data_IF_657017851037
#
_entry.id   IF_657017851037
#
_cell.length_a   1.000
_cell.length_b   1.000
_cell.length_c   1.000
_cell.angle_alpha   90.00
_cell.angle_beta   90.00
_cell.angle_gamma   90.00
#
_symmetry.space_group_name_H-M   'P 1'
#
loop_
_entity.id
_entity.type
_entity.pdbx_description
1 polymer ?
#
# COMPACT_ATOMS: atom_id res chain seq x y z
N UNK A 1 31.80 -10.21 -18.98
CA UNK A 1 31.07 -8.74 -18.57
C UNK A 1 31.35 -9.19 -17.05
N UNK A 2 31.81 -7.51 -16.81
CA UNK A 2 32.31 -7.65 -15.29
C UNK A 2 31.06 -7.21 -14.69
N UNK A 3 30.97 -7.55 -13.08
CA UNK A 3 30.28 -7.37 -11.90
C UNK A 3 29.44 -5.78 -12.46
N UNK A 4 30.70 -4.85 -12.55
CA UNK A 4 30.70 -3.21 -12.88
C UNK A 4 29.54 -3.23 -13.93
N UNK A 5 30.35 -3.62 -15.34
CA UNK A 5 29.24 -4.01 -16.16
C UNK A 5 28.15 -4.29 -16.16
N UNK A 6 27.83 -5.29 -15.98
CA UNK A 6 26.15 -5.80 -15.46
C UNK A 6 25.38 -4.92 -14.43
N UNK A 7 26.02 -4.24 -13.41
CA UNK A 7 25.45 -3.29 -12.68
C UNK A 7 25.24 -1.84 -13.56
N UNK A 8 25.99 -1.58 -14.26
CA UNK A 8 25.55 -0.05 -15.44
C UNK A 8 24.34 -1.05 -16.04
N UNK A 9 24.73 -1.90 -17.10
CA UNK A 9 23.72 -2.53 -17.98
C UNK A 9 22.23 -2.48 -17.60
N UNK A 10 22.26 -3.23 -16.44
CA UNK A 10 20.95 -3.24 -15.18
C UNK A 10 20.26 -1.90 -15.08
N UNK A 11 21.09 -0.72 -14.97
CA UNK A 11 20.48 0.94 -15.02
C UNK A 11 19.85 1.28 -16.53
N UNK A 12 20.69 1.03 -17.33
CA UNK A 12 19.87 1.14 -18.72
C UNK A 12 19.16 0.33 -18.78
N UNK A 13 19.13 -0.54 -18.84
CA UNK A 13 17.72 -1.67 -19.31
C UNK A 13 16.58 -1.24 -18.55
N UNK A 14 16.78 -1.10 -17.21
CA UNK A 14 15.61 -0.46 -16.20
C UNK A 14 15.08 1.17 -16.75
N UNK A 15 15.62 1.92 -17.09
CA UNK A 15 15.62 3.03 -17.54
C UNK A 15 14.91 2.91 -19.16
N UNK A 16 15.16 2.17 -20.09
CA UNK A 16 14.55 1.99 -21.27
C UNK A 16 13.49 1.73 -21.11
N UNK A 17 13.15 0.33 -20.16
CA UNK A 17 12.12 -0.09 -20.11
C UNK A 17 10.64 0.86 -19.34
N UNK A 18 11.87 1.78 -18.95
CA UNK A 18 10.87 3.03 -18.13
C UNK A 18 10.11 2.69 -16.42
N UNK A 19 10.95 2.01 -15.85
CA UNK A 19 10.68 1.18 -14.70
C UNK A 19 10.91 2.15 -13.75
N UNK A 20 10.20 2.04 -12.77
CA UNK A 20 10.24 3.33 -11.69
C UNK A 20 11.58 3.27 -10.94
N UNK A 21 12.45 4.98 -10.32
CA UNK A 21 13.36 4.43 -9.60
C UNK A 21 13.65 4.12 -8.39
N UNK A 22 12.82 3.84 -7.74
CA UNK A 22 12.04 2.90 -6.43
C UNK A 22 12.41 1.42 -6.93
N UNK A 23 12.03 0.98 -8.06
CA UNK A 23 12.52 -0.40 -8.49
C UNK A 23 14.34 -0.54 -9.11
N UNK A 24 14.67 0.39 -9.63
CA UNK A 24 16.22 0.55 -10.10
C UNK A 24 16.80 0.09 -8.48
N UNK A 25 16.67 0.85 -7.70
CA UNK A 25 17.25 0.95 -6.12
C UNK A 25 17.09 -0.28 -5.50
N UNK A 26 16.05 -1.12 -5.83
CA UNK A 26 15.72 -1.98 -5.45
C UNK A 26 16.29 -3.35 -5.98
N UNK A 27 16.32 -3.21 -7.28
CA UNK A 27 17.15 -4.41 -8.39
C UNK A 27 18.67 -4.21 -8.14
N UNK A 28 19.36 -3.00 -8.08
CA UNK A 28 21.08 -2.95 -7.89
C UNK A 28 21.02 -3.20 -6.56
N UNK A 29 20.59 -2.38 -5.29
CA UNK A 29 20.62 -3.39 -4.18
C UNK A 29 20.73 -4.54 -3.86
N UNK A 30 19.79 -5.60 -4.43
CA UNK A 30 19.65 -7.37 -4.03
C UNK A 30 20.50 -7.87 -4.87
N UNK A 31 21.16 -6.97 -6.19
CA UNK A 31 22.07 -7.15 -6.67
C UNK A 31 23.34 -7.38 -6.37
N UNK A 32 23.76 -6.11 -5.80
CA UNK A 32 25.22 -5.77 -4.60
C UNK A 32 24.81 -6.65 -3.47
N UNK A 33 24.11 -7.00 -2.90
CA UNK A 33 24.20 -8.24 -2.11
C UNK A 33 24.17 -8.99 -2.49
N UNK A 34 23.74 -9.65 -3.44
CA UNK A 34 24.09 -11.25 -4.11
C UNK A 34 25.31 -11.53 -4.36
N UNK A 35 26.29 -10.20 -5.47
CA UNK A 35 27.12 -10.23 -5.57
C UNK A 35 28.17 -10.27 -4.41
N UNK A 36 28.00 -9.40 -2.96
CA UNK A 36 29.05 -9.70 -1.94
C UNK A 36 29.17 -10.84 -1.62
N UNK A 37 27.77 -11.49 -1.06
CA UNK A 37 27.59 -12.90 -0.83
C UNK A 37 28.43 -13.87 -1.26
N UNK A 38 28.74 -13.82 -2.95
CA UNK A 38 29.48 -14.83 -3.05
C UNK A 38 30.93 -14.23 -3.76
N UNK A 39 31.35 -13.45 -3.05
CA UNK A 39 32.61 -12.70 -2.95
C UNK A 39 33.17 -12.28 -4.01
N UNK A 40 32.15 -11.58 -4.76
CA UNK A 40 32.23 -10.96 -6.05
C UNK A 40 33.00 -11.82 -7.48
N UNK A 41 32.70 -13.36 -7.05
CA UNK A 41 32.04 -14.20 -8.49
C UNK A 41 31.46 -13.77 -9.61
N UNK A 42 31.75 -13.78 -10.75
CA UNK A 42 31.53 -13.39 -12.13
C UNK A 42 29.86 -13.89 -11.87
N UNK A 43 28.83 -12.75 -12.20
CA UNK A 43 27.56 -13.30 -12.23
C UNK A 43 27.30 -14.29 -13.74
N UNK A 44 28.35 -14.14 -14.30
CA UNK A 44 28.15 -15.04 -15.55
C UNK A 44 28.58 -16.42 -15.64
N UNK A 45 29.47 -17.08 -14.82
CA UNK A 45 29.72 -18.22 -14.35
C UNK A 45 28.31 -18.71 -13.11
N UNK A 46 27.67 -18.26 -12.97
CA UNK A 46 27.07 -18.01 -11.87
C UNK A 46 25.59 -19.70 -11.94
N UNK A 47 25.58 -20.48 -11.53
CA UNK A 47 24.33 -21.17 -12.10
C UNK A 47 23.00 -21.42 -11.25
N UNK A 48 22.39 -22.09 -11.66
CA UNK A 48 20.53 -21.75 -10.94
C UNK A 48 20.88 -22.36 -10.06
N UNK A 49 21.88 -23.44 -9.76
CA UNK A 49 22.17 -24.17 -8.38
C UNK A 49 22.45 -23.39 -7.21
N UNK A 50 23.38 -22.16 -7.69
CA UNK A 50 23.84 -21.09 -7.08
C UNK A 50 23.08 -20.05 -6.45
N UNK A 51 22.18 -19.89 -7.15
CA UNK A 51 21.50 -18.71 -7.08
C UNK A 51 19.75 -19.71 -6.17
N UNK A 52 19.81 -20.82 -6.20
CA UNK A 52 18.50 -21.63 -5.47
C UNK A 52 19.32 -21.59 -3.92
N UNK A 53 20.39 -21.78 -4.30
CA UNK A 53 21.31 -22.20 -2.71
C UNK A 53 21.44 -20.71 -2.07
N UNK A 54 21.39 -20.15 -2.63
CA UNK A 54 21.16 -18.32 -2.48
C UNK A 54 20.27 -17.79 -1.88
N UNK A 55 18.79 -18.27 -2.17
CA UNK A 55 17.47 -18.01 -1.82
C UNK A 55 17.34 -18.67 -0.46
N UNK A 56 17.81 -20.04 -0.32
CA UNK A 56 17.67 -20.88 0.57
C UNK A 56 18.19 -20.38 1.89
N UNK A 57 19.46 -19.87 1.62
CA UNK A 57 20.15 -19.33 2.60
C UNK A 57 19.08 -18.31 3.14
N UNK A 58 18.76 -17.38 1.97
CA UNK A 58 18.09 -15.92 2.76
C UNK A 58 16.85 -16.68 3.72
N UNK A 59 16.24 -17.31 3.01
CA UNK A 59 14.84 -18.00 4.25
C UNK A 59 16.04 -18.66 5.54
N UNK A 60 16.63 -20.04 5.16
CA UNK A 60 16.94 -20.51 6.94
C UNK A 60 17.78 -19.67 7.63
N UNK A 61 18.69 -19.30 6.99
CA UNK A 61 19.75 -17.99 7.77
C UNK A 61 20.03 -17.13 7.96
N UNK A 62 19.35 -16.00 7.16
CA UNK A 62 18.87 -14.62 7.34
C UNK A 62 17.24 -15.19 7.98
N UNK A 63 16.44 -15.66 7.86
CA UNK A 63 15.12 -15.43 8.14
C UNK A 63 14.20 -14.77 7.49
N UNK A 64 14.37 -14.46 6.14
CA UNK A 64 13.96 -12.96 5.71
C UNK A 64 12.32 -13.68 5.00
N UNK A 65 11.14 -12.38 5.06
CA UNK A 65 10.12 -12.81 5.00
C UNK A 65 9.88 -13.37 3.57
N UNK A 66 8.93 -13.89 3.16
CA UNK A 66 8.53 -14.49 1.69
C UNK A 66 8.48 -13.39 0.37
N UNK A 67 8.08 -12.56 1.31
CA UNK A 67 7.91 -10.76 -0.11
C UNK A 67 9.28 -10.27 0.03
N UNK A 68 10.19 -10.07 0.85
CA UNK A 68 11.55 -10.28 0.33
C UNK A 68 12.79 -11.02 -0.01
N UNK A 69 12.24 -12.38 0.29
CA UNK A 69 13.31 -13.50 -0.80
C UNK A 69 11.92 -13.38 -2.35
N UNK A 70 10.97 -13.51 -2.39
CA UNK A 70 10.28 -12.87 -3.87
C UNK A 70 10.88 -11.46 -4.81
N UNK A 71 11.24 -10.60 -3.69
CA UNK A 71 11.67 -9.37 -4.10
C UNK A 71 13.46 -9.62 -4.53
N UNK A 72 14.35 -10.81 -3.96
CA UNK A 72 16.11 -10.92 -4.53
C UNK A 72 14.98 -12.17 -5.93
N UNK A 73 14.38 -12.69 -5.93
CA UNK A 73 13.99 -13.87 -7.05
C UNK A 73 13.70 -12.92 -8.17
N UNK A 74 12.60 -11.67 -8.05
CA UNK A 74 12.56 -10.87 -9.24
C UNK A 74 13.85 -9.87 -10.26
N UNK A 75 14.44 -9.89 -9.03
CA UNK A 75 15.75 -9.08 -9.43
C UNK A 75 16.50 -9.94 -9.68
N UNK A 76 16.79 -11.39 -9.39
CA UNK A 76 18.14 -11.80 -10.10
C UNK A 76 17.16 -12.67 -11.48
N UNK A 77 15.81 -12.97 -11.68
CA UNK A 77 15.29 -13.11 -13.02
C UNK A 77 15.49 -12.12 -14.21
N UNK A 78 15.29 -10.78 -13.27
CA UNK A 78 15.44 -9.87 -14.26
C UNK A 78 16.80 -9.67 -15.09
N UNK A 79 17.86 -9.52 -13.94
CA UNK A 79 19.13 -9.19 -14.48
C UNK A 79 19.48 -10.59 -15.21
N UNK A 80 19.34 -12.14 -14.66
CA UNK A 80 19.64 -12.83 -15.83
C UNK A 80 19.04 -12.91 -17.14
N UNK A 81 17.95 -12.74 -17.10
CA UNK A 81 16.98 -12.74 -18.52
C UNK A 81 17.45 -11.60 -19.18
N UNK A 82 17.14 -10.37 -18.71
CA UNK A 82 17.54 -9.24 -19.42
C UNK A 82 18.79 -8.62 -20.08
N UNK A 83 19.95 -9.08 -19.01
CA UNK A 83 21.40 -8.69 -19.19
C UNK A 83 22.17 -10.09 -19.81
N UNK A 84 21.95 -10.97 -18.90
CA UNK A 84 22.76 -11.96 -19.32
C UNK A 84 22.13 -13.09 -20.66
N UNK A 85 20.80 -12.44 -20.93
CA UNK A 85 20.39 -13.78 -21.90
C UNK A 85 20.03 -14.80 -21.26
N UNK A 86 19.84 -15.12 -20.15
CA UNK A 86 19.87 -16.55 -19.55
C UNK A 86 19.12 -16.29 -18.53
N UNK A 87 17.45 -17.37 -19.22
CA UNK A 87 16.16 -17.38 -18.53
C UNK A 87 15.97 -18.46 -17.05
N UNK A 88 16.17 -17.76 -15.90
CA UNK A 88 15.99 -18.75 -15.16
C UNK A 88 14.57 -19.71 -15.31
N UNK A 89 14.39 -20.90 -14.43
CA UNK A 89 13.86 -22.03 -14.63
C UNK A 89 12.84 -21.76 -13.53
N UNK A 90 11.47 -21.98 -13.90
CA UNK A 90 10.32 -21.89 -12.53
C UNK A 90 10.57 -23.09 -12.06
N UNK A 91 10.79 -24.24 -12.56
CA UNK A 91 11.08 -25.13 -11.49
C UNK A 91 11.89 -25.13 -10.67
N UNK A 92 13.18 -24.50 -10.88
CA UNK A 92 14.40 -24.66 -10.02
C UNK A 92 14.35 -23.34 -9.31
N UNK A 93 13.47 -22.81 -9.81
CA UNK A 93 13.94 -21.47 -8.30
C UNK A 93 12.04 -20.73 -8.29
N UNK A 94 11.52 -21.82 -8.07
CA UNK A 94 10.15 -21.00 -8.10
C UNK A 94 9.67 -19.90 -7.19
N UNK A 95 9.05 -18.54 -7.21
CA UNK A 95 8.25 -17.94 -6.25
C UNK A 95 7.69 -18.49 -5.40
N UNK A 96 7.62 -17.92 -3.80
CA UNK A 96 7.34 -18.65 -2.57
C UNK A 96 6.04 -18.42 -2.72
N UNK A 97 5.05 -19.32 -2.54
CA UNK A 97 3.40 -18.43 -2.23
C UNK A 97 3.25 -17.38 -0.79
N UNK A 98 2.56 -16.12 -1.43
CA UNK A 98 2.97 -15.44 -0.09
C UNK A 98 1.28 -15.66 0.53
N UNK A 99 1.03 -15.68 1.87
CA UNK A 99 -0.02 -16.04 2.37
C UNK A 99 -0.62 -14.65 2.66
N UNK A 100 -1.91 -14.22 1.70
CA UNK A 100 -2.42 -12.80 1.91
C UNK A 100 -3.22 -13.25 3.28
N UNK A 101 -2.67 -12.15 4.80
CA UNK A 101 -3.35 -11.71 5.77
C UNK A 101 -4.40 -11.05 5.46
N UNK A 102 -5.50 -10.96 6.30
CA UNK A 102 -6.11 -9.73 6.32
C UNK A 102 -5.60 -8.97 6.86
N UNK A 103 -5.49 -7.65 6.26
CA UNK A 103 -4.93 -5.85 7.09
C UNK A 103 -5.83 -5.75 8.24
N UNK A 104 -5.10 -5.76 9.85
CA UNK A 104 -5.55 -5.02 10.61
C UNK A 104 -5.96 -3.42 10.56
N UNK A 105 -7.31 -3.28 10.75
CA UNK A 105 -8.38 -2.23 10.74
C UNK A 105 -8.49 -1.50 11.73
N UNK A 106 -8.32 -0.32 11.99
CA UNK A 106 -9.19 0.52 12.98
C UNK A 106 -10.45 0.33 12.84
N UNK A 107 -11.14 0.67 14.39
CA UNK A 107 -12.25 0.54 14.25
C UNK A 107 -12.66 2.73 13.81
N UNK A 108 -14.05 2.73 13.54
CA UNK A 108 -14.23 4.22 13.30
C UNK A 108 -13.60 5.13 14.56
N UNK A 109 -13.93 4.30 16.23
CA UNK A 109 -13.72 4.94 17.40
C UNK A 109 -12.49 5.42 17.13
N UNK A 110 -11.76 4.28 16.97
CA UNK A 110 -10.14 4.35 16.75
C UNK A 110 -9.28 5.29 16.00
N UNK A 111 -9.85 5.29 15.41
CA UNK A 111 -9.69 6.85 14.01
C UNK A 111 -9.98 7.56 14.80
N UNK A 112 -11.53 8.27 15.24
CA UNK A 112 -11.81 9.89 16.26
C UNK A 112 -10.67 9.72 17.64
N UNK A 113 -10.18 8.36 18.15
CA UNK A 113 -9.01 8.82 19.05
C UNK A 113 -7.84 9.22 18.48
N UNK A 114 -7.13 8.72 17.47
CA UNK A 114 -6.14 8.77 17.03
C UNK A 114 -6.50 9.91 16.88
N UNK A 115 -7.31 10.81 16.14
CA UNK A 115 -7.18 12.21 15.38
C UNK A 115 -6.84 13.38 16.44
N UNK A 116 -7.95 12.96 17.60
CA UNK A 116 -7.84 13.90 18.32
C UNK A 116 -6.64 13.83 19.22
N UNK A 117 -5.97 12.64 19.52
CA UNK A 117 -4.92 12.55 20.05
C UNK A 117 -3.21 13.82 19.76
N UNK A 118 -4.09 14.39 18.08
CA UNK A 118 -2.72 15.16 17.54
C UNK A 118 -3.22 16.67 17.44
N UNK A 119 -2.08 16.74 18.45
CA UNK A 119 -2.42 18.35 18.70
C UNK A 119 -1.35 19.36 18.01
N UNK A 120 -0.47 18.98 17.25
CA UNK A 120 -0.13 19.10 15.89
C UNK A 120 -0.56 19.45 14.74
N UNK A 121 -0.81 21.04 13.85
CA UNK A 121 -1.26 21.28 12.94
C UNK A 121 -1.04 20.16 11.06
N UNK A 122 0.02 20.68 11.65
CA UNK A 122 0.55 19.90 10.48
C UNK A 122 0.57 18.18 9.93
N UNK A 123 0.54 17.47 11.24
CA UNK A 123 0.74 16.12 11.42
C UNK A 123 -0.84 15.99 11.47
N UNK A 124 -1.57 16.38 11.93
CA UNK A 124 -3.34 15.77 11.93
C UNK A 124 -3.65 16.06 10.64
N UNK A 125 -3.24 17.28 9.86
CA UNK A 125 -3.97 17.16 8.17
C UNK A 125 -3.12 16.35 7.23
N UNK A 126 -1.57 15.83 7.58
CA UNK A 126 -1.23 14.76 6.88
C UNK A 126 -1.89 13.60 7.10
N UNK A 127 -1.91 13.30 8.12
CA UNK A 127 -2.65 12.09 8.86
C UNK A 127 -4.26 11.67 8.22
N UNK A 128 -5.05 13.08 8.91
CA UNK A 128 -6.35 13.01 8.36
C UNK A 128 -6.34 12.87 6.49
N UNK A 129 -5.94 13.80 5.50
CA UNK A 129 -5.58 13.40 4.48
C UNK A 129 -5.51 12.12 3.59
N UNK A 130 -4.86 11.54 4.77
CA UNK A 130 -4.41 9.87 4.32
C UNK A 130 -5.70 9.19 4.38
N UNK A 131 -6.71 9.18 5.41
CA UNK A 131 -7.46 8.65 5.49
C UNK A 131 -8.81 8.82 5.18
N UNK A 132 -8.90 10.52 4.66
CA UNK A 132 -10.05 11.29 4.22
C UNK A 132 -9.77 11.04 2.67
N UNK A 133 -8.65 11.03 2.15
CA UNK A 133 -8.62 10.91 0.65
C UNK A 133 -8.11 9.07 -0.01
N UNK A 134 -8.07 8.18 0.83
CA UNK A 134 -7.37 6.96 0.85
C UNK A 134 -5.91 6.89 0.14
N UNK A 135 -5.30 8.36 0.37
CA UNK A 135 -3.52 8.40 -0.08
C UNK A 135 -2.58 6.98 0.14
N UNK A 136 -2.01 6.47 -0.77
CA UNK A 136 -0.11 6.21 -0.69
C UNK A 136 0.42 7.23 0.35
N UNK A 137 0.96 6.57 1.03
CA UNK A 137 2.21 7.01 1.44
C UNK A 137 3.24 8.24 0.83
N UNK A 138 3.69 7.35 -0.60
CA UNK A 138 4.54 8.10 -1.47
C UNK A 138 3.41 9.35 -2.34
N UNK A 139 2.18 9.37 -2.35
CA UNK A 139 1.25 10.21 -2.94
C UNK A 139 1.07 11.54 -2.08
N UNK A 140 1.01 10.98 -0.77
CA UNK A 140 1.08 12.39 0.39
C UNK A 140 2.04 13.24 0.52
N UNK A 141 3.32 12.67 0.37
CA UNK A 141 4.81 13.61 0.07
C UNK A 141 4.83 14.47 -0.90
N UNK A 142 4.25 13.65 -2.20
CA UNK A 142 4.17 14.46 -3.37
C UNK A 142 3.19 15.35 -3.34
N UNK A 143 1.90 15.69 -2.74
CA UNK A 143 0.80 16.41 -3.17
C UNK A 143 0.99 17.89 -3.01
N UNK A 144 0.76 18.68 -3.82
CA UNK A 144 0.56 19.44 -4.65
C UNK A 144 -0.46 20.51 -4.08
N UNK A 145 -0.51 21.68 -3.40
CA UNK A 145 -1.55 23.16 -3.42
C UNK A 145 -2.39 22.95 -4.59
N UNK A 146 -1.38 23.22 -5.29
CA UNK A 146 -2.64 23.20 -6.80
C UNK A 146 -3.27 21.72 -7.05
N UNK A 147 -3.10 20.44 -6.14
CA UNK A 147 -3.78 18.79 -6.43
C UNK A 147 -5.03 19.29 -5.84
N UNK A 148 -4.87 19.92 -4.77
CA UNK A 148 -6.47 20.63 -4.29
C UNK A 148 -7.53 20.93 -4.86
N UNK A 149 -8.35 20.78 -5.75
CA UNK A 149 -9.83 20.82 -6.24
C UNK A 149 -10.89 21.49 -5.53
N UNK A 150 -10.86 22.41 -4.47
CA UNK A 150 -12.06 22.63 -3.21
C UNK A 150 -13.37 23.21 -3.86
N UNK A 151 -13.73 23.44 -5.38
CA UNK A 151 -14.59 23.64 -6.36
C UNK A 151 -15.31 22.21 -6.13
N UNK A 152 -14.67 21.14 -7.06
CA UNK A 152 -15.01 20.12 -7.59
C UNK A 152 -14.91 18.53 -6.16
N UNK A 153 -14.35 19.49 -4.92
CA UNK A 153 -14.09 19.11 -3.65
C UNK A 153 -13.47 17.43 -3.86
N UNK A 154 -12.44 17.70 -4.43
CA UNK A 154 -11.20 16.43 -5.13
C UNK A 154 -9.95 16.56 -4.96
N UNK A 155 -9.13 15.84 -4.92
CA UNK A 155 -7.89 15.43 -4.73
C UNK A 155 -7.23 15.01 -6.00
N UNK A 156 -6.68 15.82 -7.07
CA UNK A 156 -6.06 15.00 -8.12
C UNK A 156 -4.78 14.54 -7.43
N UNK A 157 -4.17 12.72 -7.85
CA UNK A 157 -3.35 12.11 -7.72
C UNK A 157 -2.24 11.85 -8.77
N UNK A 158 -1.14 12.84 -8.95
CA UNK A 158 -0.84 12.37 -10.18
C UNK A 158 0.19 11.40 -10.14
N UNK A 159 0.52 10.48 -11.08
CA UNK A 159 1.34 9.94 -11.81
C UNK A 159 1.33 8.43 -10.53
N UNK A 160 0.05 7.95 -10.00
CA UNK A 160 0.37 7.15 -9.12
C UNK A 160 0.94 5.95 -9.48
N UNK A 161 0.59 4.48 -8.38
CA UNK A 161 1.34 3.27 -9.15
C UNK A 161 0.70 2.75 -10.18
N UNK A 162 1.43 2.47 -10.98
CA UNK A 162 2.04 2.74 -12.67
C UNK A 162 1.57 3.67 -13.65
N UNK A 163 2.16 4.85 -12.92
CA UNK A 163 1.97 6.16 -13.67
C UNK A 163 0.50 6.22 -14.57
N UNK A 164 -0.68 5.95 -13.51
CA UNK A 164 -1.83 6.23 -13.93
C UNK A 164 -2.41 7.35 -12.86
N UNK A 165 -2.89 8.63 -13.32
CA UNK A 165 -3.28 9.58 -12.70
C UNK A 165 -4.85 9.50 -12.49
N UNK A 166 -5.44 9.96 -11.25
CA UNK A 166 -6.62 9.84 -11.04
C UNK A 166 -7.12 10.97 -10.00
N UNK A 167 -8.43 11.17 -9.99
CA UNK A 167 -9.03 12.02 -9.01
C UNK A 167 -9.56 10.83 -7.00
N UNK A 168 -9.70 11.62 -6.48
CA UNK A 168 -10.00 11.02 -5.05
C UNK A 168 -10.97 12.21 -4.40
N UNK A 169 -11.61 11.76 -3.07
CA UNK A 169 -12.29 12.52 -2.44
C UNK A 169 -11.64 13.57 -1.45
N UNK A 170 -12.10 14.80 -1.94
CA UNK A 170 -12.04 15.79 -0.39
C UNK A 170 -13.15 16.18 0.17
N UNK A 171 -13.39 15.58 1.39
CA UNK A 171 -13.71 15.67 2.69
C UNK A 171 -14.24 17.26 3.15
N UNK A 172 -15.16 17.33 3.65
CA UNK A 172 -15.17 19.07 3.80
C UNK A 172 -14.01 19.84 5.35
N UNK A 173 -14.21 18.10 6.18
CA UNK A 173 -13.12 18.60 7.45
C UNK A 173 -11.64 18.18 6.76
N UNK A 174 -11.73 17.64 5.29
CA UNK A 174 -10.22 17.82 5.09
C UNK A 174 -9.80 18.87 4.44
N UNK A 175 -10.92 19.20 3.87
CA UNK A 175 -10.45 20.84 3.45
C UNK A 175 -10.06 22.20 4.47
N UNK A 176 -11.05 22.07 5.69
CA UNK A 176 -10.86 22.87 6.77
C UNK A 176 -9.75 22.68 7.01
N UNK A 177 -9.54 21.05 7.54
CA UNK A 177 -7.92 21.58 8.05
C UNK A 177 -6.55 21.64 7.16
N UNK A 178 -6.70 21.82 6.14
CA UNK A 178 -5.80 21.92 5.03
C UNK A 178 -5.86 23.32 4.58
N UNK A 179 -6.93 24.25 4.77
CA UNK A 179 -7.16 25.35 5.09
C UNK A 179 -6.22 26.23 5.77
N UNK A 180 -6.91 25.29 7.11
CA UNK A 180 -6.49 25.98 8.56
C UNK A 180 -4.65 25.70 8.17
N UNK A 181 -4.18 24.53 7.92
CA UNK A 181 -2.83 24.62 7.61
C UNK A 181 -2.24 25.16 6.88
N UNK A 182 -2.92 25.37 5.78
CA UNK A 182 -2.14 26.71 4.64
C UNK A 182 -2.20 28.11 5.49
N UNK A 183 -3.14 28.53 6.14
CA UNK A 183 -3.16 30.02 6.62
C UNK A 183 -2.09 30.12 7.72
N UNK A 184 -1.36 29.08 8.83
CA UNK A 184 -0.87 28.88 9.38
C UNK A 184 0.52 28.75 8.50
N UNK A 185 0.95 27.74 8.06
CA UNK A 185 2.19 27.48 7.61
C UNK A 185 3.02 28.46 6.18
N UNK A 186 1.88 29.08 5.43
CA UNK A 186 2.10 29.46 4.09
C UNK A 186 2.63 28.82 3.15
N UNK A 187 2.61 27.31 2.67
CA UNK A 187 3.60 26.47 1.85
C UNK A 187 3.73 27.18 0.79
N UNK A 188 5.21 27.87 0.79
CA UNK A 188 5.64 28.50 -0.24
C UNK A 188 7.04 27.42 -1.17
N UNK A 189 7.02 26.49 -1.12
CA UNK A 189 7.39 25.21 -1.57
C UNK A 189 8.12 25.21 -2.94
N UNK A 190 8.98 25.90 -3.68
CA UNK A 190 9.34 25.64 -5.02
C UNK A 190 8.34 24.77 -6.09
N UNK A 191 8.21 23.94 -5.57
CA UNK A 191 7.79 22.42 -6.53
C UNK A 191 5.98 22.85 -6.11
N UNK A 192 5.20 23.77 -5.21
CA UNK A 192 4.42 23.57 -4.72
C UNK A 192 4.02 22.62 -3.81
N UNK A 193 4.89 22.09 -3.13
CA UNK A 193 4.24 20.77 -2.64
C UNK A 193 3.01 21.53 -1.34
N UNK A 194 2.20 20.74 -0.97
CA UNK A 194 1.43 21.01 0.28
C UNK A 194 1.74 20.81 1.52
N UNK A 195 2.82 19.36 2.11
CA UNK A 195 3.38 19.07 2.83
C UNK A 195 5.26 19.65 3.25
N UNK A 196 5.83 20.29 3.72
CA UNK A 196 7.44 20.12 3.72
C UNK A 196 8.43 20.78 4.73
N UNK A 197 9.45 20.49 4.69
CA UNK A 197 10.00 20.50 5.87
C UNK A 197 11.04 21.71 6.31
N UNK A 198 10.99 22.46 7.13
CA UNK A 198 11.86 24.08 7.47
C UNK A 198 13.50 23.70 6.84
N UNK A 199 13.57 22.26 7.22
CA UNK A 199 14.97 22.05 6.71
C UNK A 199 15.20 21.24 5.61
N UNK A 200 15.60 22.62 4.81
CA UNK A 200 16.12 22.63 3.55
C UNK A 200 14.93 23.35 2.41
N UNK A 201 15.25 24.07 1.46
CA UNK A 201 14.51 24.84 0.87
C UNK A 201 13.84 24.03 -0.60
N UNK A 202 14.07 22.74 -0.52
CA UNK A 202 13.59 21.92 -1.89
C UNK A 202 13.14 20.46 -1.60
N UNK A 203 12.97 20.39 0.48
CA UNK A 203 12.58 18.82 0.36
C UNK A 203 10.89 19.01 0.67
N UNK A 204 10.42 18.27 -0.32
CA UNK A 204 9.00 17.64 0.79
C UNK A 204 9.54 16.91 2.04
N UNK A 205 7.97 16.36 2.46
CA UNK A 205 8.34 15.60 4.14
C UNK A 205 8.60 14.35 3.28
N UNK A 206 9.28 13.62 4.41
CA UNK A 206 10.12 12.00 3.88
C UNK A 206 8.90 11.30 4.21
N UNK A 207 9.38 10.15 3.45
CA UNK A 207 8.15 8.97 3.88
C UNK A 207 8.60 8.85 5.15
N UNK A 208 9.71 8.74 6.23
CA UNK A 208 10.11 8.30 6.82
C UNK A 208 8.93 9.26 8.59
N UNK A 209 9.68 10.75 8.01
CA UNK A 209 9.13 11.19 8.53
C UNK A 209 7.36 11.06 8.74
N UNK A 210 6.75 11.39 7.84
CA UNK A 210 5.09 10.59 8.24
C UNK A 210 4.77 9.54 8.71
N UNK A 211 5.85 8.05 8.94
CA UNK A 211 6.02 6.84 9.51
C UNK A 211 5.61 7.14 11.24
N UNK A 212 6.61 8.21 11.26
CA UNK A 212 7.35 8.15 12.66
C UNK A 212 6.15 9.16 13.20
N UNK A 213 5.73 10.03 12.72
CA UNK A 213 4.42 10.79 12.98
C UNK A 213 3.41 9.72 13.73
N UNK A 214 2.78 8.98 13.03
CA UNK A 214 1.70 8.01 12.68
C UNK A 214 2.36 6.84 13.96
N UNK A 215 3.63 6.55 14.03
CA UNK A 215 3.56 5.72 15.37
C UNK A 215 3.99 6.62 16.80
N UNK A 216 4.32 7.97 16.21
CA UNK A 216 4.04 8.74 17.80
C UNK A 216 2.89 8.77 18.14
N UNK A 217 2.30 9.20 17.32
CA UNK A 217 0.37 9.36 17.88
C UNK A 217 -0.32 8.35 18.11
N UNK A 218 -0.43 6.63 17.70
CA UNK A 218 -0.42 5.82 17.98
C UNK A 218 -0.08 5.12 19.62
N UNK A 219 0.94 5.73 19.79
CA UNK A 219 1.37 5.79 21.95
C UNK A 219 0.77 6.63 22.61
N UNK A 220 0.39 7.68 21.75
CA UNK A 220 -0.22 9.06 22.67
C UNK A 220 -1.35 8.50 22.59
N UNK A 221 -2.03 8.27 21.94
CA UNK A 221 -3.45 7.47 21.95
C UNK A 221 -4.00 6.15 22.60
N UNK A 222 -2.82 5.42 22.94
CA UNK A 222 -2.68 4.09 23.49
C UNK A 222 -3.37 3.05 21.95
N UNK A 223 -2.99 3.42 21.17
CA UNK A 223 -3.54 2.52 19.92
C UNK A 223 -2.53 1.38 19.66
N UNK A 224 -2.84 0.08 19.37
CA UNK A 224 -1.65 -0.45 18.75
C UNK A 224 -0.86 -0.15 17.85
N UNK A 225 0.97 -0.69 18.06
CA UNK A 225 1.76 0.17 17.17
C UNK A 225 1.45 -0.76 16.05
N UNK A 226 0.76 -1.56 15.95
CA UNK A 226 0.90 -2.54 14.30
C UNK A 226 0.11 -1.77 13.54
N UNK A 227 -0.32 -0.72 13.84
CA UNK A 227 -1.24 0.33 12.96
C UNK A 227 0.11 0.84 12.13
N UNK A 228 0.07 1.33 11.05
CA UNK A 228 0.94 2.18 10.22
C UNK A 228 0.17 2.62 9.13
N UNK A 229 0.63 3.95 8.40
CA UNK A 229 0.29 4.51 7.79
C UNK A 229 -0.75 4.11 6.50
N UNK A 230 -0.30 2.70 5.81
CA UNK A 230 -1.14 2.12 5.27
C UNK A 230 -2.61 1.88 5.85
N UNK A 231 -2.41 0.97 7.15
CA UNK A 231 -3.82 0.80 7.99
C UNK A 231 -4.89 2.23 7.72
N UNK A 232 -4.50 3.41 7.70
CA UNK A 232 -5.34 4.49 7.36
C UNK A 232 -5.65 4.37 6.08
N UNK A 233 -5.14 4.21 5.15
CA UNK A 233 -5.83 3.77 3.76
C UNK A 233 -6.50 2.48 3.58
N UNK A 234 -6.15 1.45 4.91
CA UNK A 234 -7.15 0.57 4.51
C UNK A 234 -8.36 1.00 4.89
N UNK A 235 -8.18 1.41 5.98
CA UNK A 235 -9.83 2.04 6.95
C UNK A 235 -10.71 2.51 5.61
N UNK A 236 -9.56 3.41 4.57
CA UNK A 236 -10.89 4.37 3.90
C UNK A 236 -11.54 3.42 3.73
N UNK A 237 -10.65 2.73 2.47
CA UNK A 237 -11.48 1.75 1.56
C UNK A 237 -12.70 0.96 2.77
N UNK A 238 -12.39 0.46 3.89
CA UNK A 238 -13.37 -0.71 4.45
C UNK A 238 -14.13 0.18 4.54
N UNK A 239 -14.02 1.71 5.32
CA UNK A 239 -15.16 2.75 5.90
C UNK A 239 -16.37 3.07 4.68
N UNK A 240 -15.36 3.35 3.61
CA UNK A 240 -16.28 3.24 2.30
C UNK A 240 -17.19 2.32 2.57
N UNK A 241 -17.10 0.98 2.09
CA UNK A 241 -17.45 -0.37 2.13
C UNK A 241 -18.69 -0.59 2.97
N UNK A 242 -18.56 -0.30 4.27
CA UNK A 242 -19.59 -0.77 5.65
C UNK A 242 -20.61 0.62 5.25
N UNK A 243 -20.13 1.90 4.64
CA UNK A 243 -21.18 2.62 4.12
C UNK A 243 -21.75 2.64 2.96
N UNK A 244 -22.02 1.09 2.27
CA UNK A 244 -22.50 0.85 1.30
C UNK A 244 -21.93 1.53 -0.48
N UNK A 245 -20.39 2.35 -0.09
CA UNK A 245 -19.79 2.69 -1.73
C UNK A 245 -19.75 1.27 -2.26
N UNK A 246 -20.02 1.33 -3.69
CA UNK A 246 -19.70 0.29 -4.49
C UNK A 246 -18.39 0.02 -4.78
N UNK A 247 -17.83 -1.27 -4.52
CA UNK A 247 -16.33 -1.83 -4.71
C UNK A 247 -15.62 -1.14 -6.20
N UNK A 248 -16.30 -1.27 -7.23
CA UNK A 248 -15.66 -0.60 -8.24
C UNK A 248 -15.54 0.88 -8.21
N UNK A 249 -16.22 1.92 -7.39
CA UNK A 249 -16.39 3.25 -7.09
C UNK A 249 -14.52 3.50 -6.13
N UNK A 250 -14.67 2.80 -4.96
CA UNK A 250 -13.13 2.20 -4.48
C UNK A 250 -11.93 2.33 -4.91
N UNK A 251 -12.38 0.91 -6.15
CA UNK A 251 -11.32 0.93 -7.16
C UNK A 251 -10.96 1.43 -7.69
N UNK A 252 -11.23 3.04 -8.11
CA UNK A 252 -10.93 4.15 -8.65
C UNK A 252 -10.86 5.21 -7.95
N UNK A 253 -11.19 5.45 -6.59
CA UNK A 253 -10.31 6.21 -5.96
C UNK A 253 -9.22 6.06 -5.42
N UNK A 254 -9.03 4.39 -5.23
CA UNK A 254 -7.88 4.09 -4.55
C UNK A 254 -6.53 4.12 -5.62
N UNK A 255 -7.19 3.82 -7.19
CA UNK A 255 -6.15 3.59 -8.28
C UNK A 255 -5.10 2.03 -8.21
N UNK A 256 -6.43 1.38 -7.80
CA UNK A 256 -6.24 -0.23 -8.11
C UNK A 256 -6.20 -0.47 -9.24
N UNK A 257 -5.04 -1.13 -10.35
CA UNK A 257 -5.42 -1.58 -11.19
C UNK A 257 -5.48 -2.91 -11.31
N UNK A 258 -6.14 -4.12 -10.30
CA UNK A 258 -6.87 -5.04 -10.68
C UNK A 258 -8.00 -4.93 -8.75
N UNK A 259 -8.81 -5.61 -9.83
CA UNK A 259 -10.41 -5.44 -9.09
C UNK A 259 -9.46 -6.17 -7.61
N UNK A 260 -9.07 -7.07 -7.79
CA UNK A 260 -8.34 -7.93 -6.53
C UNK A 260 -7.85 -7.86 -5.34
N UNK A 261 -7.39 -6.55 -5.82
CA UNK A 261 -6.97 -5.41 -4.87
C UNK A 261 -7.96 -4.89 -3.46
N UNK A 262 -9.10 -4.32 -4.43
CA UNK A 262 -10.20 -4.07 -3.42
C UNK A 262 -11.28 -4.88 -3.11
N UNK A 263 -11.77 -6.05 -3.90
CA UNK A 263 -12.50 -7.20 -3.48
C UNK A 263 -12.01 -7.54 -2.17
N UNK A 264 -10.43 -7.70 -1.62
CA UNK A 264 -9.80 -7.96 -1.15
C UNK A 264 -10.50 -7.38 0.63
N UNK A 265 -10.93 -6.36 0.09
CA UNK A 265 -11.83 -5.68 1.28
C UNK A 265 -13.24 -5.88 2.10
N UNK A 266 -13.49 -6.86 0.66
CA UNK A 266 -15.27 -7.42 1.22
C UNK A 266 -15.33 -8.70 2.63
N UNK A 267 -14.25 -8.93 2.69
CA UNK A 267 -13.82 -9.91 3.79
C UNK A 267 -13.64 -9.53 5.13
N UNK A 268 -13.82 -7.88 4.61
CA UNK A 268 -13.41 -7.41 5.95
C UNK A 268 -14.61 -6.68 6.74
N UNK A 269 -16.03 -7.13 5.53
CA UNK A 269 -17.22 -6.19 6.54
C UNK A 269 -17.43 -7.37 7.63
N UNK A 270 -18.13 -6.61 8.72
CA UNK A 270 -18.92 -7.18 9.38
C UNK A 270 -19.92 -7.81 9.10
N UNK A 271 -20.83 -8.62 8.98
CA UNK A 271 -21.74 -9.08 8.85
C UNK A 271 -22.32 -8.61 9.54
N UNK A 272 -23.14 -7.43 9.94
CA UNK A 272 -23.76 -6.59 11.04
C UNK A 272 -25.31 -7.21 11.14
N UNK A 273 -25.98 -7.66 10.21
CA UNK A 273 -27.15 -8.91 9.93
C UNK A 273 -28.16 -7.52 9.05
N UNK A 274 -27.59 -6.44 8.29
CA UNK A 274 -28.12 -6.17 7.41
C UNK A 274 -28.20 -7.28 5.92
N UNK A 275 -27.60 -7.86 5.85
CA UNK A 275 -27.48 -8.99 4.58
C UNK A 275 -28.75 -9.95 5.07
N UNK A 276 -29.25 -10.27 4.47
CA UNK A 276 -30.66 -11.11 5.09
C UNK A 276 -30.19 -12.71 4.38
N UNK A 277 -30.10 -13.69 4.33
CA UNK A 277 -30.09 -14.85 4.05
C UNK A 277 -31.75 -15.26 2.93
N UNK A 278 -30.76 -15.48 1.83
CA UNK A 278 -32.21 -15.44 0.74
C UNK A 278 -33.36 -16.16 1.51
N UNK A 279 -33.53 -17.19 2.33
CA UNK A 279 -34.16 -17.83 3.20
C UNK A 279 -35.32 -16.53 3.93
N UNK A 280 -34.22 -16.02 4.41
CA UNK A 280 -34.79 -14.98 5.00
C UNK A 280 -36.50 -13.85 3.86
N UNK A 281 -36.22 -13.71 3.22
CA UNK A 281 -36.02 -13.13 1.87
C UNK A 281 -37.66 -14.06 1.41
N UNK A 282 -37.90 -14.90 1.47
CA UNK A 282 -38.56 -15.78 0.48
C UNK A 282 -39.81 -15.69 1.41
N UNK A 283 -41.01 -15.48 0.73
CA UNK A 283 -42.39 -15.25 0.91
C UNK A 283 -42.95 -16.32 2.00
N UNK A 284 -43.18 -16.44 3.02
CA UNK A 284 -43.70 -17.28 3.98
C UNK A 284 -44.73 -17.80 3.86
N UNK A 285 -45.12 -19.04 3.36
CA UNK A 285 -46.11 -19.58 2.97
C UNK A 285 -47.34 -19.76 4.12
N UNK A 286 -48.40 -18.72 4.04
CA UNK A 286 -49.40 -18.69 5.37
C UNK A 286 -49.64 -20.15 5.28
N UNK A 287 -49.51 -20.38 6.28
CA UNK A 287 -49.10 -21.71 7.31
C UNK A 287 -50.67 -22.23 7.49
N UNK A 288 -50.50 -23.43 6.63
CA UNK A 288 -51.75 -24.68 7.03
C UNK A 288 -51.26 -24.86 8.34
N UNK A 289 -52.46 -24.75 9.36
CA UNK A 289 -52.52 -24.79 10.85
C UNK A 289 -51.81 -26.19 10.95
N UNK A 290 -50.68 -26.63 11.83
CA UNK A 290 -50.33 -28.31 11.94
C UNK A 290 -51.88 -28.71 12.50
N UNK A 291 -52.02 -29.62 11.62
CA UNK A 291 -53.17 -31.02 12.10
C UNK A 291 -52.59 -31.24 13.24
N UNK A 292 -53.23 -31.38 14.36
CA UNK A 292 -53.06 -32.01 15.74
C UNK A 292 -53.06 -33.81 15.55
N UNK A 293 -51.60 -33.98 15.73
CA UNK A 293 -50.96 -35.29 15.78
C UNK A 293 -51.89 -35.69 16.83
N UNK A 294 -52.98 -36.60 17.15
CA UNK A 294 -53.55 -37.41 18.05
C UNK A 294 -52.19 -38.35 18.51
N UNK A 295 -51.76 -37.91 19.56
CA UNK A 295 -51.16 -38.98 20.12
C UNK A 295 -51.71 -40.44 20.96
N UNK A 296 -52.52 -40.96 20.33
CA UNK A 296 -53.46 -42.26 21.36
C UNK A 296 -52.55 -42.98 21.26
N UNK A 297 -51.80 -43.97 22.43
CA UNK A 297 -51.85 -45.28 23.06
C UNK A 297 -50.21 -45.68 22.65
#
# INVERSE_FOLDING_TARGET
>A
MTNEEIIAKTKDEIKLRGLSKATEDLYLNKLKVFIKHHNNHPLEEMTETDIRAYLLYLIDEKKLTTGTVNAYNSALRFIFGAILERNLNYQMIPRRRIRRELPNIMSKNEIVTLFASINNLRDKAILMTIYGAGLRLSEIVRLRVQDIDSEGMRIFVYQGKGRKDRYTLLSIENLEILREYWLVYRPAHPKGYMFYTKYGKDCAITVKLVQDIMKKYLRLADLSTEYSVKTLRHCFATHLLESGVDVSRIKQLMGHTHIQSTTFYLHLLNFDGSIKSPLDILPKKRGRKPKAVNVDA
#
